data_IF_576614097226
#
_entry.id   IF_576614097226
#
_cell.length_a   1.000
_cell.length_b   1.000
_cell.length_c   1.000
_cell.angle_alpha   90.00
_cell.angle_beta   90.00
_cell.angle_gamma   90.00
#
_symmetry.space_group_name_H-M   'P 1'
#
loop_
_entity.id
_entity.type
_entity.pdbx_description
1 polymer ?
#
# COMPACT_ATOMS: atom_id res chain seq x y z
N UNK A 1 35.27 -36.77 -4.85
CA UNK A 1 34.10 -37.27 -4.99
C UNK A 1 33.18 -36.29 -5.17
N UNK A 2 32.02 -36.43 -6.39
CA UNK A 2 31.19 -35.67 -6.45
C UNK A 2 30.15 -36.12 -5.71
N UNK A 3 29.93 -35.96 -4.43
CA UNK A 3 28.33 -35.53 -3.61
C UNK A 3 27.38 -35.51 -5.02
N UNK A 4 26.22 -36.46 -5.34
CA UNK A 4 24.95 -35.63 -6.15
C UNK A 4 24.88 -34.90 -5.08
N UNK A 5 24.94 -33.60 -5.06
CA UNK A 5 24.28 -32.67 -4.95
C UNK A 5 23.02 -32.79 -4.35
N UNK A 6 22.55 -33.04 -3.39
CA UNK A 6 20.74 -32.94 -3.53
C UNK A 6 20.30 -31.55 -3.51
N UNK A 7 18.99 -31.82 -4.12
CA UNK A 7 18.00 -30.08 -4.46
C UNK A 7 18.55 -29.31 -3.36
N UNK A 8 18.69 -28.15 -3.46
CA UNK A 8 19.47 -26.95 -2.51
C UNK A 8 17.79 -26.90 -2.18
N UNK A 9 17.86 -25.56 -1.18
CA UNK A 9 16.76 -25.14 -0.33
C UNK A 9 16.03 -24.28 -1.52
N UNK A 10 14.59 -24.09 -1.75
CA UNK A 10 14.13 -23.08 -2.57
C UNK A 10 13.05 -22.43 -2.17
N UNK A 11 12.88 -21.33 -2.32
CA UNK A 11 12.34 -19.75 -2.06
C UNK A 11 11.11 -19.66 -2.14
N UNK A 12 9.63 -19.83 -1.67
CA UNK A 12 8.66 -19.10 -2.39
C UNK A 12 8.05 -17.84 -1.71
N UNK A 13 8.21 -16.63 -2.71
CA UNK A 13 7.41 -15.34 -2.57
C UNK A 13 6.77 -15.31 -2.42
N UNK A 14 5.78 -14.49 -2.26
CA UNK A 14 4.35 -13.83 -2.19
C UNK A 14 4.45 -12.81 -2.72
N UNK A 15 3.99 -12.63 -3.86
CA UNK A 15 4.23 -11.17 -4.52
C UNK A 15 2.73 -10.72 -5.51
N UNK A 16 1.71 -11.04 -4.61
CA UNK A 16 0.75 -11.27 -5.37
C UNK A 16 -0.57 -9.45 -4.80
N UNK A 17 -1.68 -9.11 -5.36
CA UNK A 17 -2.03 -7.98 -4.90
C UNK A 17 -2.40 -7.66 -3.57
N UNK A 18 -2.38 -8.57 -2.40
CA UNK A 18 -2.42 -8.34 -1.19
C UNK A 18 -0.96 -8.05 -0.61
N UNK A 19 0.45 -8.71 -1.09
CA UNK A 19 1.51 -9.58 -0.35
C UNK A 19 2.89 -8.89 -1.27
N UNK A 20 3.50 -7.45 -0.75
CA UNK A 20 4.45 -7.18 -2.33
C UNK A 20 3.64 -5.67 -2.83
N UNK A 21 3.11 -5.04 -2.02
CA UNK A 21 2.61 -3.51 -2.33
C UNK A 21 2.90 -2.89 -1.29
N UNK A 22 2.87 -1.60 -1.40
CA UNK A 22 3.39 -0.52 -0.65
C UNK A 22 1.91 -0.15 -0.15
N UNK A 23 0.81 0.02 -0.39
CA UNK A 23 -0.90 -0.21 0.20
C UNK A 23 -0.74 -1.15 1.55
N UNK A 24 -0.22 -1.67 1.15
CA UNK A 24 -0.21 -3.15 2.38
C UNK A 24 0.85 -2.60 3.19
N UNK A 25 2.15 -2.58 2.73
CA UNK A 25 3.30 -2.73 3.49
C UNK A 25 4.13 -1.06 3.40
N UNK A 26 3.72 -0.39 3.63
CA UNK A 26 4.46 0.96 3.46
C UNK A 26 6.02 0.94 4.12
N UNK A 27 7.02 1.35 3.12
CA UNK A 27 8.29 1.49 3.40
C UNK A 27 9.26 0.41 3.05
N UNK A 28 8.56 -0.99 2.78
CA UNK A 28 9.44 -1.29 2.08
C UNK A 28 9.45 -1.51 0.51
N UNK A 29 10.60 -1.46 0.28
CA UNK A 29 10.90 -2.01 -1.59
C UNK A 29 10.96 -3.49 -1.68
N UNK A 30 9.32 -3.77 -1.89
CA UNK A 30 9.49 -5.33 -2.33
C UNK A 30 10.16 -5.66 -3.48
N UNK A 31 10.75 -4.99 -3.82
CA UNK A 31 11.62 -5.33 -6.08
C UNK A 31 13.05 -5.35 -5.20
N UNK A 32 13.61 -4.67 -4.95
CA UNK A 32 14.75 -4.31 -3.82
C UNK A 32 15.11 -5.79 -2.97
N UNK A 33 14.00 -6.34 -2.04
CA UNK A 33 13.93 -7.22 -1.10
C UNK A 33 13.88 -8.81 -2.25
N UNK A 34 12.90 -8.53 -3.00
CA UNK A 34 13.31 -9.82 -4.10
C UNK A 34 14.62 -10.18 -4.87
N UNK A 35 14.64 -8.95 -5.39
CA UNK A 35 16.33 -8.92 -5.95
C UNK A 35 17.75 -9.60 -5.60
N UNK A 36 17.38 -8.93 -4.01
CA UNK A 36 18.42 -9.99 -2.78
C UNK A 36 17.81 -10.96 -2.49
N UNK A 37 17.13 -11.74 -2.28
CA UNK A 37 16.60 -13.10 -2.36
C UNK A 37 17.10 -13.85 -3.43
N UNK A 38 16.60 -13.30 -4.48
CA UNK A 38 17.35 -14.26 -5.80
C UNK A 38 18.69 -14.33 -5.91
N UNK A 39 19.17 -13.90 -4.83
CA UNK A 39 21.00 -13.85 -4.98
C UNK A 39 21.48 -14.21 -4.50
N UNK A 40 20.81 -15.17 -3.32
CA UNK A 40 20.78 -16.01 -2.11
C UNK A 40 21.56 -17.15 -2.68
N UNK A 41 22.87 -17.43 -2.20
CA UNK A 41 23.70 -18.76 -2.25
C UNK A 41 23.46 -19.96 -1.14
N UNK A 42 23.56 -21.00 -1.45
CA UNK A 42 23.67 -22.13 -0.39
C UNK A 42 25.13 -22.13 -0.07
N UNK A 43 25.64 -23.08 1.01
CA UNK A 43 26.99 -22.98 1.57
C UNK A 43 28.01 -24.25 0.27
N UNK A 44 26.93 -24.48 -0.57
CA UNK A 44 28.10 -25.52 -2.12
C UNK A 44 28.46 -24.13 -3.01
N UNK A 45 28.09 -22.57 -2.66
CA UNK A 45 28.12 -21.56 -3.93
C UNK A 45 26.63 -21.69 -4.96
N UNK A 46 25.76 -22.67 -4.64
CA UNK A 46 24.48 -22.78 -5.64
C UNK A 46 23.40 -21.78 -5.45
N UNK A 47 23.44 -20.92 -6.70
CA UNK A 47 22.38 -19.61 -6.10
C UNK A 47 20.61 -20.62 -6.34
N UNK A 48 19.97 -20.34 -4.78
CA UNK A 48 18.60 -20.86 -4.39
C UNK A 48 17.50 -20.49 -5.30
N UNK A 49 16.80 -21.56 -5.92
CA UNK A 49 15.75 -21.29 -6.55
C UNK A 49 14.93 -20.37 -5.94
N UNK A 50 14.70 -19.35 -6.39
CA UNK A 50 13.36 -18.28 -5.71
C UNK A 50 11.82 -18.18 -7.54
N UNK A 51 10.88 -18.55 -6.77
CA UNK A 51 9.88 -18.47 -7.27
C UNK A 51 8.74 -17.55 -6.41
N UNK A 52 8.23 -16.23 -7.22
CA UNK A 52 6.88 -15.81 -6.77
C UNK A 52 6.04 -16.65 -6.80
N UNK A 53 4.80 -16.38 -5.99
CA UNK A 53 3.50 -16.56 -6.30
C UNK A 53 2.50 -15.49 -6.47
N UNK A 54 1.47 -15.58 -6.58
CA UNK A 54 -0.04 -14.50 -6.50
C UNK A 54 -0.51 -14.56 -5.28
N UNK A 55 -0.57 -15.86 -4.64
CA UNK A 55 -1.52 -15.52 -3.09
C UNK A 55 -0.36 -16.95 -2.64
N UNK A 56 -0.50 -16.80 -1.04
CA UNK A 56 -0.24 -17.83 -0.16
C UNK A 56 -1.35 -17.82 0.80
N UNK A 57 -2.77 -17.52 0.50
CA UNK A 57 -3.50 -17.46 1.17
C UNK A 57 -3.42 -16.79 2.53
N UNK A 58 -2.63 -16.28 3.63
CA UNK A 58 -1.97 -16.01 5.22
C UNK A 58 -1.68 -14.17 4.34
N UNK A 59 -2.87 -13.77 3.93
CA UNK A 59 -2.80 -12.15 3.61
C UNK A 59 -2.80 -11.35 4.49
N UNK A 60 -3.09 -12.03 5.79
CA UNK A 60 -2.92 -10.89 6.73
C UNK A 60 -1.90 -11.08 7.50
N UNK A 61 -0.70 -11.96 7.46
CA UNK A 61 0.75 -11.72 7.56
C UNK A 61 1.53 -10.66 6.92
N UNK A 62 1.18 -10.53 5.48
CA UNK A 62 1.77 -10.03 4.49
C UNK A 62 3.30 -10.60 4.36
N UNK A 63 3.92 -9.80 2.94
CA UNK A 63 5.07 -10.03 2.61
C UNK A 63 6.02 -11.69 2.98
N UNK A 64 4.86 -12.52 2.70
CA UNK A 64 5.64 -13.74 3.30
C UNK A 64 6.51 -14.81 2.59
N UNK A 65 7.06 -15.30 2.58
CA UNK A 65 7.97 -16.01 2.71
C UNK A 65 8.00 -17.59 2.88
N UNK A 66 8.35 -18.39 2.26
CA UNK A 66 8.37 -19.56 2.45
C UNK A 66 9.73 -20.74 2.02
N UNK A 67 10.59 -20.89 3.05
CA UNK A 67 11.71 -21.82 3.23
C UNK A 67 11.26 -23.18 2.88
N UNK A 68 11.55 -23.30 1.69
CA UNK A 68 12.17 -25.04 1.42
C UNK A 68 12.51 -25.86 1.97
N UNK A 69 12.99 -26.44 2.80
CA UNK A 69 13.93 -27.89 2.84
C UNK A 69 14.80 -28.09 1.93
N UNK A 70 16.05 -28.20 1.82
CA UNK A 70 17.15 -29.48 1.07
C UNK A 70 16.28 -30.64 1.07
N UNK A 71 16.91 -31.53 -0.05
CA UNK A 71 17.11 -32.85 0.24
C UNK A 71 17.67 -33.36 1.36
N UNK A 72 18.62 -32.71 1.71
CA UNK A 72 19.04 -33.29 3.09
C UNK A 72 18.67 -32.70 4.20
N UNK A 73 18.41 -31.68 4.16
CA UNK A 73 17.19 -30.97 5.40
C UNK A 73 15.94 -31.83 5.42
N UNK A 74 15.32 -32.48 4.33
CA UNK A 74 14.37 -33.06 4.57
C UNK A 74 14.20 -34.51 4.97
N UNK A 75 15.46 -35.29 4.33
CA UNK A 75 15.51 -36.27 4.99
C UNK A 75 16.10 -36.34 6.70
N UNK A 76 16.63 -35.30 7.50
CA UNK A 76 17.17 -34.87 8.71
C UNK A 76 16.00 -34.28 9.15
N UNK A 77 14.59 -34.60 8.52
CA UNK A 77 12.71 -34.34 8.86
C UNK A 77 12.35 -33.08 8.82
N UNK A 78 13.54 -31.90 8.37
CA UNK A 78 12.88 -30.45 7.87
C UNK A 78 11.75 -30.34 7.46
N UNK A 79 10.79 -29.59 7.50
CA UNK A 79 9.53 -29.19 6.83
C UNK A 79 9.79 -27.64 6.38
N UNK A 80 9.30 -27.45 5.61
CA UNK A 80 8.36 -26.17 4.90
C UNK A 80 8.24 -25.40 5.59
N UNK A 81 9.02 -23.86 6.22
CA UNK A 81 8.66 -22.74 7.01
C UNK A 81 8.21 -21.59 6.19
N UNK A 82 7.26 -21.20 7.01
CA UNK A 82 6.62 -20.06 6.42
C UNK A 82 7.09 -18.79 7.58
N UNK A 83 7.35 -17.88 7.05
CA UNK A 83 7.73 -16.58 7.36
C UNK A 83 6.66 -15.85 7.20
N UNK A 84 5.68 -14.88 8.17
CA UNK A 84 5.29 -13.98 7.84
C UNK A 84 6.21 -12.04 7.78
N UNK A 85 5.66 -11.45 7.42
CA UNK A 85 6.21 -9.48 7.75
C UNK A 85 7.56 -9.83 7.59
N UNK A 86 8.45 -10.47 6.76
CA UNK A 86 9.11 -10.43 6.28
C UNK A 86 9.95 -8.69 5.43
N UNK A 87 9.75 -7.62 6.98
CA UNK A 87 10.17 -6.57 6.23
C UNK A 87 11.48 -5.78 6.31
N UNK A 88 11.68 -6.12 7.39
CA UNK A 88 13.06 -5.70 7.32
C UNK A 88 14.43 -6.20 6.67
N UNK A 89 15.46 -5.62 6.26
CA UNK A 89 16.75 -6.20 6.17
C UNK A 89 17.21 -7.16 6.57
N UNK A 90 17.49 -7.03 8.03
CA UNK A 90 17.93 -7.91 8.91
C UNK A 90 17.00 -9.37 8.78
N UNK A 91 15.58 -9.47 8.46
CA UNK A 91 14.90 -10.73 8.20
C UNK A 91 15.75 -11.36 6.70
N UNK A 92 15.74 -10.58 6.10
CA UNK A 92 16.39 -10.67 4.65
C UNK A 92 17.85 -11.47 4.74
N UNK A 93 18.82 -10.86 5.57
CA UNK A 93 19.96 -11.60 5.91
C UNK A 93 19.92 -12.72 6.95
N UNK A 94 18.97 -13.19 7.93
CA UNK A 94 18.94 -13.85 8.23
C UNK A 94 17.91 -15.16 7.86
N UNK A 95 17.64 -14.97 6.61
CA UNK A 95 17.59 -15.93 5.59
C UNK A 95 18.44 -16.53 4.34
N UNK A 96 19.11 -15.55 4.24
CA UNK A 96 20.48 -15.57 3.72
C UNK A 96 21.61 -16.24 4.44
N UNK A 97 21.74 -16.39 5.81
CA UNK A 97 22.08 -16.69 6.64
C UNK A 97 22.46 -17.79 6.75
N UNK A 98 20.73 -18.01 7.08
CA UNK A 98 20.27 -19.54 7.52
C UNK A 98 20.28 -20.75 6.30
N UNK A 99 20.04 -20.23 5.26
CA UNK A 99 20.31 -21.04 4.31
C UNK A 99 21.28 -21.05 3.74
N UNK A 100 22.49 -20.82 4.17
CA UNK A 100 23.79 -20.82 3.70
C UNK A 100 24.54 -21.58 4.96
N UNK A 101 23.81 -21.66 5.92
CA UNK A 101 24.23 -23.27 7.17
C UNK A 101 23.43 -23.83 6.74
N UNK A 102 22.72 -24.09 5.72
CA UNK A 102 21.98 -25.47 5.15
C UNK A 102 20.13 -25.58 5.33
N UNK A 103 19.30 -24.56 5.77
CA UNK A 103 18.39 -24.25 6.16
C UNK A 103 17.70 -24.92 7.10
N UNK A 104 16.29 -24.93 6.36
CA UNK A 104 15.43 -25.86 7.43
C UNK A 104 15.89 -27.54 7.37
N UNK A 105 15.51 -28.00 8.85
CA UNK A 105 16.38 -29.32 9.25
C UNK A 105 17.98 -29.48 9.52
N UNK A 106 18.41 -28.19 8.76
CA UNK A 106 19.71 -28.66 9.04
C UNK A 106 20.75 -27.88 10.04
N UNK A 107 19.95 -26.37 9.69
CA UNK A 107 20.75 -25.30 10.48
C UNK A 107 19.02 -25.19 11.89
N UNK A 108 19.16 -24.64 13.18
CA UNK A 108 18.56 -24.45 13.62
C UNK A 108 17.85 -23.03 13.38
N UNK A 109 16.50 -22.80 13.97
CA UNK A 109 15.56 -21.59 13.41
C UNK A 109 16.58 -20.11 13.65
N UNK A 110 16.91 -19.14 13.44
CA UNK A 110 17.79 -17.96 14.03
C UNK A 110 16.49 -17.62 14.56
N UNK A 111 16.61 -16.93 15.65
CA UNK A 111 15.80 -16.16 16.74
C UNK A 111 15.20 -14.81 16.24
N UNK A 112 16.12 -14.50 15.44
CA UNK A 112 15.32 -13.20 14.87
C UNK A 112 14.22 -13.52 13.98
N UNK A 113 13.87 -14.67 12.95
CA UNK A 113 12.64 -15.11 12.27
C UNK A 113 11.87 -15.43 13.37
N UNK A 114 12.20 -16.09 14.85
CA UNK A 114 11.03 -17.28 15.59
C UNK A 114 9.53 -16.28 15.70
N UNK A 115 9.43 -14.91 15.90
CA UNK A 115 8.09 -13.77 15.73
C UNK A 115 7.81 -13.64 14.61
N UNK A 116 8.28 -14.82 13.56
CA UNK A 116 7.91 -14.14 12.00
C UNK A 116 7.14 -15.65 11.80
N UNK A 117 7.40 -16.77 12.40
CA UNK A 117 7.24 -17.76 11.63
C UNK A 117 5.56 -18.07 12.36
N UNK A 118 4.87 -18.55 10.99
CA UNK A 118 3.14 -18.87 10.43
C UNK A 118 3.39 -20.08 10.11
N UNK A 119 2.03 -20.18 9.79
CA UNK A 119 1.63 -21.48 8.96
C UNK A 119 0.82 -20.83 8.40
N UNK A 120 0.44 -22.21 7.00
CA UNK A 120 -0.47 -22.12 5.49
C UNK A 120 -1.67 -21.76 6.26
N UNK A 121 -1.82 -22.73 7.87
CA UNK A 121 -3.37 -22.57 8.07
C UNK A 121 -3.65 -21.73 9.26
N UNK A 122 -3.02 -20.70 9.43
CA UNK A 122 -2.59 -19.16 10.73
C UNK A 122 -4.16 -18.83 10.21
N UNK A 123 -4.71 -18.52 11.66
CA UNK A 123 -5.73 -17.87 11.79
C UNK A 123 -5.57 -16.35 11.77
N UNK A 124 -6.40 -16.04 11.29
CA UNK A 124 -6.28 -14.00 11.79
C UNK A 124 -6.63 -13.96 12.87
N UNK A 125 -5.76 -13.48 13.94
CA UNK A 125 -6.30 -12.92 15.35
C UNK A 125 -7.43 -12.41 15.04
N UNK A 126 -8.20 -12.84 15.94
CA UNK A 126 -9.73 -11.81 16.56
C UNK A 126 -9.15 -10.79 16.96
N UNK A 127 -9.60 -9.60 16.55
CA UNK A 127 -9.55 -8.16 17.14
C UNK A 127 -10.18 -8.27 18.14
N UNK A 128 -9.53 -7.70 19.59
CA UNK A 128 -10.60 -7.48 20.77
C UNK A 128 -11.83 -6.91 20.47
N UNK A 129 -12.78 -6.95 21.09
CA UNK A 129 -13.93 -6.48 21.58
C UNK A 129 -13.67 -4.57 22.04
N UNK A 130 -13.09 -3.58 21.32
CA UNK A 130 -13.16 -2.64 22.37
C UNK A 130 -14.29 -2.53 23.24
N UNK A 131 -14.08 -2.14 24.62
CA UNK A 131 -15.06 -2.20 25.40
C UNK A 131 -15.99 -0.64 25.04
N UNK A 132 -17.29 -0.81 25.26
CA UNK A 132 -18.14 0.16 24.85
C UNK A 132 -17.63 1.67 24.90
N UNK A 133 -17.27 1.97 26.04
CA UNK A 133 -16.81 3.03 26.79
C UNK A 133 -15.75 3.46 26.05
N UNK A 134 -14.81 3.11 25.28
CA UNK A 134 -13.57 3.49 24.45
C UNK A 134 -14.53 3.97 23.12
N UNK A 135 -15.78 3.48 22.68
CA UNK A 135 -16.20 4.02 21.16
C UNK A 135 -16.91 5.04 21.99
N UNK A 136 -17.90 5.01 22.97
CA UNK A 136 -18.47 6.72 22.65
C UNK A 136 -17.37 7.95 23.01
N UNK A 137 -15.79 7.77 23.86
CA UNK A 137 -15.91 8.33 24.01
C UNK A 137 -14.56 8.80 22.82
N UNK A 138 -14.48 8.16 21.96
CA UNK A 138 -13.84 8.38 20.35
C UNK A 138 -14.95 9.54 19.71
N UNK A 139 -16.51 8.81 19.88
CA UNK A 139 -17.24 9.80 18.94
C UNK A 139 -17.43 10.99 19.68
N UNK A 140 -16.97 11.34 20.96
CA UNK A 140 -17.22 12.92 21.83
C UNK A 140 -15.95 13.61 21.27
N UNK A 141 -14.73 13.03 21.03
CA UNK A 141 -13.98 13.77 20.57
C UNK A 141 -13.71 13.93 19.04
N UNK A 142 -14.20 13.03 18.27
CA UNK A 142 -14.47 13.44 16.59
C UNK A 142 -15.84 14.62 16.92
N UNK A 143 -16.48 14.70 17.28
CA UNK A 143 -18.06 15.66 17.70
C UNK A 143 -17.14 17.26 17.68
N UNK A 144 -16.21 16.85 18.94
CA UNK A 144 -15.75 18.24 19.55
C UNK A 144 -14.72 19.04 18.36
N UNK A 145 -13.67 17.58 17.68
CA UNK A 145 -12.88 18.02 16.66
C UNK A 145 -13.62 18.97 15.48
N UNK A 146 -15.14 18.53 14.97
CA UNK A 146 -15.67 18.87 13.75
C UNK A 146 -16.53 20.32 14.02
N UNK A 147 -16.86 20.65 15.61
CA UNK A 147 -17.54 21.66 15.88
C UNK A 147 -16.58 22.70 16.27
N UNK A 148 -15.16 22.51 16.53
CA UNK A 148 -13.79 23.52 16.55
C UNK A 148 -13.26 23.30 15.41
N UNK A 149 -13.52 23.15 14.25
CA UNK A 149 -13.09 23.15 12.87
C UNK A 149 -14.37 23.70 12.25
N UNK A 150 -15.56 23.68 12.43
CA UNK A 150 -16.90 24.88 12.32
C UNK A 150 -16.43 25.83 12.73
N UNK A 151 -16.49 25.96 13.76
CA UNK A 151 -16.03 27.33 14.78
C UNK A 151 -14.77 28.46 14.03
N UNK A 152 -13.91 27.48 13.97
CA UNK A 152 -12.76 27.91 13.18
C UNK A 152 -13.03 28.92 11.67
N UNK A 153 -13.82 27.84 11.24
CA UNK A 153 -14.06 28.52 10.01
C UNK A 153 -15.12 29.37 9.93
N UNK A 154 -16.30 29.68 11.09
CA UNK A 154 -16.69 30.68 10.61
C UNK A 154 -15.97 31.75 11.58
N UNK A 155 -14.98 31.47 12.16
CA UNK A 155 -14.38 32.66 13.14
C UNK A 155 -13.57 33.69 11.96
N UNK A 156 -13.25 33.12 11.08
CA UNK A 156 -12.19 32.89 9.77
C UNK A 156 -12.93 33.86 8.80
N UNK A 157 -14.30 33.47 8.65
CA UNK A 157 -15.26 34.04 7.41
C UNK A 157 -15.94 35.33 8.10
N UNK A 158 -15.65 35.80 9.50
CA UNK A 158 -16.44 37.24 10.17
C UNK A 158 -15.06 38.15 10.39
N UNK A 159 -13.83 37.65 10.33
CA UNK A 159 -12.81 38.49 10.29
C UNK A 159 -12.32 39.02 8.81
N UNK A 160 -12.48 38.42 7.88
CA UNK A 160 -12.95 38.87 6.44
C UNK A 160 -14.04 40.05 6.28
N UNK A 161 -14.81 40.16 6.92
CA UNK A 161 -16.49 41.08 6.85
C UNK A 161 -15.92 42.67 8.07
N UNK A 162 -14.93 42.48 9.06
CA UNK A 162 -14.76 43.52 9.14
C UNK A 162 -13.42 44.23 8.43
N UNK A 163 -13.37 43.99 7.38
CA UNK A 163 -12.52 45.18 7.06
C UNK A 163 -13.58 46.21 6.13
N UNK A 164 -14.47 46.74 6.66
CA UNK A 164 -15.56 47.57 5.71
C UNK A 164 -14.29 49.15 6.20
N UNK A 165 -14.97 49.82 5.03
CA UNK A 165 -14.36 50.54 3.70
C UNK A 165 -13.79 52.21 4.46
N UNK A 166 -12.47 52.46 4.36
CA UNK A 166 -12.02 53.88 5.00
C UNK A 166 -12.17 55.44 4.43
N UNK A 167 -12.79 55.87 5.22
CA UNK A 167 -12.60 57.41 4.19
C UNK A 167 -12.50 57.83 3.34
N UNK A 168 -13.06 58.67 2.79
CA UNK A 168 -12.61 59.32 1.06
C UNK A 168 -11.42 60.44 0.93
N UNK A 169 -10.71 60.71 0.27
CA UNK A 169 -10.97 61.62 -0.92
C UNK A 169 -10.15 61.62 -1.65
N UNK A 170 -10.34 61.69 -3.00
CA UNK A 170 -10.17 62.90 -4.46
C UNK A 170 -8.95 61.83 -5.31
N UNK A 171 -10.44 61.99 -6.81
CA UNK A 171 -10.62 62.96 -7.98
C UNK A 171 -9.26 61.99 -8.75
N UNK A 172 -9.71 61.26 -9.91
CA UNK A 172 -9.66 61.79 -11.57
C UNK A 172 -11.03 61.48 -12.19
N UNK A 173 -11.74 62.17 -12.69
CA UNK A 173 -12.79 61.95 -13.43
C UNK A 173 -12.36 61.88 -15.14
N UNK A 174 -12.87 60.78 -16.10
CA UNK A 174 -12.71 60.73 -17.66
C UNK A 174 -13.70 59.69 -18.16
N UNK A 175 -14.59 60.04 -18.58
CA UNK A 175 -14.58 58.91 -19.86
C UNK A 175 -15.56 57.78 -19.54
N UNK A 176 -16.37 56.67 -20.55
CA UNK A 176 -17.48 57.38 -21.05
C UNK A 176 -18.29 55.94 -21.50
N UNK A 177 -19.52 56.43 -21.68
CA UNK A 177 -20.14 55.29 -22.65
C UNK A 177 -20.81 54.11 -21.59
N UNK A 178 -22.36 54.55 -21.96
CA UNK A 178 -23.50 53.40 -20.93
C UNK A 178 -23.32 52.13 -21.77
N UNK A 179 -23.96 50.75 -20.96
CA UNK A 179 -24.89 50.05 -21.81
C UNK A 179 -25.58 49.08 -20.63
N UNK A 180 -26.33 48.84 -20.91
CA UNK A 180 -27.44 47.90 -20.15
C UNK A 180 -27.04 46.85 -20.09
N UNK A 181 -27.63 46.13 -18.97
CA UNK A 181 -27.16 44.65 -18.28
C UNK A 181 -28.17 43.70 -19.46
N UNK A 182 -27.82 42.41 -19.61
CA UNK A 182 -28.85 41.41 -18.98
C UNK A 182 -27.80 40.36 -18.09
N UNK A 183 -28.48 40.00 -17.23
CA UNK A 183 -29.68 39.14 -17.00
C UNK A 183 -29.35 37.33 -17.25
N UNK A 184 -29.73 36.52 -15.85
CA UNK A 184 -29.49 35.26 -15.48
C UNK A 184 -29.62 34.11 -16.92
N UNK A 185 -30.00 34.75 -18.31
CA UNK A 185 -29.77 33.83 -19.06
C UNK A 185 -28.87 33.15 -20.36
N UNK A 186 -27.46 34.36 -19.70
CA UNK A 186 -26.06 33.60 -20.87
C UNK A 186 -25.91 32.52 -20.27
N UNK A 187 -25.93 32.01 -18.78
CA UNK A 187 -25.67 31.26 -18.12
C UNK A 187 -26.24 29.65 -18.42
N UNK A 188 -27.41 29.78 -18.95
CA UNK A 188 -28.03 28.38 -19.15
C UNK A 188 -27.57 27.70 -20.51
N UNK A 189 -27.30 28.60 -21.84
CA UNK A 189 -26.85 28.68 -22.87
C UNK A 189 -25.07 27.92 -23.41
N UNK A 190 -24.48 28.07 -22.14
CA UNK A 190 -22.79 28.29 -21.98
C UNK A 190 -22.83 26.23 -21.56
N UNK A 191 -24.07 25.57 -20.46
CA UNK A 191 -24.55 24.15 -20.61
C UNK A 191 -24.57 23.42 -21.46
N UNK A 192 -25.55 24.35 -22.34
CA UNK A 192 -25.86 23.10 -23.37
C UNK A 192 -25.02 23.02 -24.00
N UNK A 193 -24.06 23.73 -25.15
CA UNK A 193 -23.42 23.50 -25.49
C UNK A 193 -21.98 22.79 -25.49
N UNK A 194 -22.08 22.68 -24.46
CA UNK A 194 -20.78 21.66 -23.73
C UNK A 194 -21.64 20.40 -23.46
N UNK A 195 -22.81 20.04 -23.63
CA UNK A 195 -22.94 18.50 -23.46
C UNK A 195 -23.57 17.94 -24.77
N UNK A 196 -23.96 18.97 -25.60
CA UNK A 196 -23.72 18.47 -27.40
C UNK A 196 -22.36 17.86 -27.80
N UNK A 197 -21.43 18.40 -27.32
CA UNK A 197 -20.54 18.16 -27.86
C UNK A 197 -19.61 16.78 -27.37
N UNK A 198 -19.44 16.26 -25.86
CA UNK A 198 -19.30 15.28 -24.91
C UNK A 198 -20.51 14.14 -26.04
N UNK A 199 -21.70 14.43 -26.10
CA UNK A 199 -22.27 13.21 -26.95
C UNK A 199 -21.77 13.29 -28.52
N UNK A 200 -21.11 13.91 -29.27
CA UNK A 200 -20.74 13.97 -30.34
C UNK A 200 -19.13 13.01 -30.11
N UNK A 201 -18.21 13.47 -29.13
CA UNK A 201 -17.26 12.83 -28.80
C UNK A 201 -17.61 11.07 -28.59
N UNK A 202 -18.21 10.41 -27.65
CA UNK A 202 -18.26 9.72 -27.22
C UNK A 202 -18.71 8.56 -28.54
N UNK A 203 -19.62 9.17 -29.81
CA UNK A 203 -19.89 8.76 -30.60
C UNK A 203 -18.86 7.94 -31.96
N UNK A 204 -17.62 9.41 -32.08
CA UNK A 204 -16.39 8.61 -33.08
C UNK A 204 -15.89 7.93 -32.08
N UNK A 205 -15.80 7.86 -31.10
CA UNK A 205 -14.65 6.59 -30.64
C UNK A 205 -15.55 4.99 -30.67
N UNK A 206 -16.53 4.78 -31.11
CA UNK A 206 -17.21 3.54 -30.98
C UNK A 206 -17.38 2.69 -32.53
N UNK A 207 -16.79 3.68 -33.20
CA UNK A 207 -16.70 3.34 -34.62
C UNK A 207 -15.07 2.82 -35.25
N UNK A 208 -14.30 2.87 -34.19
CA UNK A 208 -12.61 2.65 -34.73
C UNK A 208 -12.48 1.22 -33.52
N UNK A 209 -13.62 -0.21 -34.01
CA UNK A 209 -13.15 -1.38 -33.17
C UNK A 209 -14.24 -2.44 -33.90
N UNK A 210 -13.80 -2.39 -35.01
CA UNK A 210 -14.24 -3.30 -36.30
C UNK A 210 -13.56 -3.25 -37.30
N UNK A 211 -12.72 -3.97 -37.14
CA UNK A 211 -11.93 -4.87 -38.29
C UNK A 211 -11.11 -5.99 -37.69
#
# INVERSE_FOLDING_TARGET
>A
MNAVDGRPCQLTVCRGCCCGTRKKVPGVDHKAQLARLSTIDDHSGRTVPVRTSKCLGICFQSNVVVVQPSQEGRAAGGRPVWLGQVTEDKLVEAIDDWIFEGGPGLAPLPAVLADHVTSKDAKKPKKRKKPKHSKSAKKERRKEREKAERKAAGKAAKQDDEAGPGPDADRKKSGKDAEKKPGKDAKKRKKDKKREKDKKRKKKSGKAGKK
#
